data_IF_305481293820
#
_entry.id   IF_305481293820
#
_cell.length_a   1.000
_cell.length_b   1.000
_cell.length_c   1.000
_cell.angle_alpha   90.00
_cell.angle_beta   90.00
_cell.angle_gamma   90.00
#
_symmetry.space_group_name_H-M   'P 1'
#
loop_
_entity.id
_entity.type
_entity.pdbx_description
1 polymer ?
#
# COMPACT_ATOMS: atom_id res chain seq x y z
N UNK A 1 2.00 29.17 10.72
CA UNK A 1 1.14 29.02 11.62
C UNK A 1 -0.05 27.70 11.23
N UNK A 2 -0.35 27.04 12.02
CA UNK A 2 -1.38 26.24 11.57
C UNK A 2 -2.76 26.75 12.45
N UNK A 3 -3.76 27.10 11.68
CA UNK A 3 -5.01 27.66 11.71
C UNK A 3 -5.92 26.41 11.82
N UNK A 4 -6.05 26.39 13.29
CA UNK A 4 -7.30 25.41 14.12
C UNK A 4 -8.59 26.00 12.81
N UNK A 5 -8.97 26.49 12.55
CA UNK A 5 -10.31 27.23 12.17
C UNK A 5 -10.85 26.21 10.78
N UNK A 6 -10.04 25.47 10.14
CA UNK A 6 -10.14 24.80 8.75
C UNK A 6 -11.40 23.79 9.46
N UNK A 7 -11.15 23.07 10.40
CA UNK A 7 -11.81 21.85 11.13
C UNK A 7 -13.41 21.97 11.78
N UNK A 8 -13.76 23.01 11.64
CA UNK A 8 -14.66 23.70 12.63
C UNK A 8 -16.20 23.51 11.48
N UNK A 9 -15.96 23.31 9.94
CA UNK A 9 -16.99 23.49 8.83
C UNK A 9 -17.27 22.15 8.44
N UNK A 10 -16.34 20.89 8.81
CA UNK A 10 -16.58 19.74 7.81
C UNK A 10 -17.67 19.04 8.47
N UNK A 11 -18.95 19.14 7.97
CA UNK A 11 -19.93 18.03 8.32
C UNK A 11 -19.66 16.63 7.77
N UNK A 12 -19.98 15.79 9.14
CA UNK A 12 -19.49 14.97 9.10
C UNK A 12 -20.08 13.75 7.55
N UNK A 13 -19.91 13.31 6.88
CA UNK A 13 -20.89 12.31 5.99
C UNK A 13 -22.06 11.26 6.71
N UNK A 14 -22.85 11.65 5.96
CA UNK A 14 -24.32 11.06 6.89
C UNK A 14 -23.72 9.36 7.11
N UNK A 15 -23.91 9.22 8.02
CA UNK A 15 -23.04 7.30 8.98
C UNK A 15 -23.61 6.52 7.83
N UNK A 16 -24.84 6.34 7.21
CA UNK A 16 -24.80 5.31 6.28
C UNK A 16 -24.01 5.17 5.04
N UNK A 17 -23.54 6.24 4.43
CA UNK A 17 -22.78 6.67 3.65
C UNK A 17 -21.26 6.25 4.06
N UNK A 18 -20.66 6.18 5.19
CA UNK A 18 -19.89 5.84 5.41
C UNK A 18 -19.41 4.46 6.00
N UNK A 19 -20.71 3.50 6.12
CA UNK A 19 -20.79 2.54 6.68
C UNK A 19 -20.28 1.85 5.15
N UNK A 20 -21.18 2.33 4.14
CA UNK A 20 -21.39 1.23 2.67
C UNK A 20 -19.65 1.71 2.20
N UNK A 21 -19.15 2.82 2.73
CA UNK A 21 -17.73 3.23 2.18
C UNK A 21 -16.89 2.40 2.59
N UNK A 22 -17.33 1.74 4.10
CA UNK A 22 -15.68 1.09 4.97
C UNK A 22 -16.45 -0.35 3.97
N UNK A 23 -17.31 -1.06 3.90
CA UNK A 23 -17.92 -1.97 3.88
C UNK A 23 -17.08 -2.49 2.16
N UNK A 24 -17.20 -1.42 1.33
CA UNK A 24 -16.56 -1.72 0.12
C UNK A 24 -15.25 -1.27 0.08
N UNK A 25 -14.75 -0.66 0.63
CA UNK A 25 -13.43 -0.06 0.89
C UNK A 25 -12.78 -1.85 1.49
N UNK A 26 -13.42 -2.33 2.70
CA UNK A 26 -13.08 -3.47 3.10
C UNK A 26 -13.08 -4.73 2.43
N UNK A 27 -14.01 -4.60 1.49
CA UNK A 27 -14.30 -5.65 0.00
C UNK A 27 -13.33 -5.44 -0.71
N UNK A 28 -12.75 -4.50 -1.30
CA UNK A 28 -11.27 -3.92 -2.05
C UNK A 28 -10.47 -4.35 -1.45
N UNK A 29 -9.89 -4.56 -0.01
CA UNK A 29 -8.61 -5.13 0.92
C UNK A 29 -8.95 -6.32 0.50
N UNK A 30 -9.89 -7.07 0.78
CA UNK A 30 -9.78 -8.43 1.23
C UNK A 30 -9.69 -9.09 -0.67
N UNK A 31 -10.40 -8.17 -1.86
CA UNK A 31 -9.95 -8.67 -3.54
C UNK A 31 -8.34 -8.69 -3.36
N UNK A 32 -7.65 -7.27 -3.05
CA UNK A 32 -6.44 -7.01 -3.00
C UNK A 32 -5.52 -7.87 -2.56
N UNK A 33 -5.80 -8.33 -0.80
CA UNK A 33 -4.90 -9.10 0.27
C UNK A 33 -4.64 -10.71 -1.05
N UNK A 34 -6.12 -10.77 -1.33
CA UNK A 34 -6.13 -12.55 -1.79
C UNK A 34 -5.26 -12.33 -3.17
N UNK A 35 -5.39 -11.20 -4.33
CA UNK A 35 -4.27 -10.91 -5.41
C UNK A 35 -2.99 -11.21 -5.21
N UNK A 36 -2.21 -10.86 -4.32
CA UNK A 36 -0.91 -10.34 -2.82
C UNK A 36 -0.72 -11.93 -3.22
N UNK A 37 -2.00 -12.87 -2.10
CA UNK A 37 -1.52 -14.15 -2.18
C UNK A 37 -1.21 -15.21 -3.24
N UNK A 38 -2.10 -14.71 -4.26
CA UNK A 38 -1.93 -15.63 -5.69
C UNK A 38 -0.72 -15.57 -6.26
N UNK A 39 -0.18 -14.45 -6.28
CA UNK A 39 0.89 -13.70 -6.57
C UNK A 39 2.67 -14.68 -5.65
N UNK A 40 2.42 -14.67 -4.52
CA UNK A 40 3.17 -14.99 -3.16
C UNK A 40 3.31 -16.42 -3.46
N UNK A 41 1.75 -17.39 -3.70
CA UNK A 41 2.35 -18.45 -3.83
C UNK A 41 3.08 -19.16 -5.06
N UNK A 42 3.70 -18.68 -5.60
CA UNK A 42 4.48 -19.02 -6.79
C UNK A 42 5.58 -19.31 -6.30
N UNK A 43 6.18 -18.97 -4.88
CA UNK A 43 7.33 -19.25 -4.17
C UNK A 43 7.52 -19.63 -2.93
N UNK A 44 8.22 -20.30 -2.42
CA UNK A 44 8.35 -20.98 -1.04
C UNK A 44 7.82 -20.14 -0.09
N UNK A 45 6.77 -20.66 1.03
CA UNK A 45 7.61 -19.24 2.51
C UNK A 45 8.61 -19.18 3.16
N UNK A 46 8.84 -18.06 3.25
CA UNK A 46 10.42 -17.38 3.72
C UNK A 46 11.68 -17.75 2.74
N UNK A 47 11.47 -18.35 1.78
CA UNK A 47 12.10 -17.90 0.53
C UNK A 47 12.72 -16.59 0.15
N UNK A 48 13.70 -16.47 -0.46
CA UNK A 48 14.30 -15.35 -1.04
C UNK A 48 13.76 -14.79 -2.37
N UNK A 49 13.02 -15.16 -2.89
CA UNK A 49 12.00 -15.41 -3.60
C UNK A 49 10.57 -14.99 -2.97
N UNK A 50 10.00 -15.29 -2.20
CA UNK A 50 8.98 -14.91 -1.42
C UNK A 50 9.08 -13.54 -0.95
N UNK A 51 10.27 -12.86 -0.49
CA UNK A 51 10.74 -12.08 0.06
C UNK A 51 10.76 -10.95 -1.44
N UNK A 52 11.51 -11.85 -2.22
CA UNK A 52 11.39 -10.72 -3.52
C UNK A 52 9.87 -10.44 -4.14
N UNK A 53 9.21 -11.42 -4.08
CA UNK A 53 7.89 -10.80 -4.94
C UNK A 53 7.07 -10.06 -4.05
N UNK A 54 7.63 -10.46 -2.30
CA UNK A 54 7.08 -9.48 -1.47
C UNK A 54 7.26 -7.45 -1.85
N UNK A 55 8.64 -7.64 -1.85
CA UNK A 55 8.71 -5.91 -2.27
C UNK A 55 8.66 -6.16 -3.94
N UNK A 56 8.07 -6.89 -5.24
CA UNK A 56 7.49 -6.31 -6.06
C UNK A 56 6.29 -5.95 -5.86
N UNK A 57 5.23 -6.70 -5.10
CA UNK A 57 3.98 -5.98 -5.01
C UNK A 57 3.78 -5.30 -3.94
N UNK A 58 4.86 -4.55 -3.50
CA UNK A 58 4.85 -3.50 -2.49
C UNK A 58 5.01 -2.49 -3.41
N UNK A 59 6.20 -2.33 -4.54
CA UNK A 59 6.51 -1.79 -5.48
C UNK A 59 5.40 -1.00 -6.31
N UNK A 60 4.98 -1.93 -7.21
CA UNK A 60 4.01 -1.93 -8.16
C UNK A 60 2.73 -1.16 -7.53
N UNK A 61 2.00 -2.00 -5.97
CA UNK A 61 0.82 -1.39 -5.76
C UNK A 61 1.20 0.34 -5.26
N UNK A 62 2.52 0.69 -4.87
CA UNK A 62 2.77 1.95 -4.77
C UNK A 62 2.88 3.19 -5.88
N UNK A 63 3.99 2.47 -7.23
CA UNK A 63 3.60 3.03 -8.47
C UNK A 63 2.40 3.01 -8.70
N UNK A 64 0.92 1.94 -8.96
CA UNK A 64 0.27 2.30 -9.17
C UNK A 64 -0.70 3.71 -8.38
N UNK A 65 -0.92 3.63 -6.99
CA UNK A 65 -1.01 4.46 -6.22
C UNK A 65 -0.91 6.19 -6.39
N UNK A 66 0.85 5.90 -6.77
CA UNK A 66 1.33 7.47 -7.36
C UNK A 66 0.61 7.60 -9.00
N UNK A 67 0.82 6.83 -9.13
CA UNK A 67 0.23 7.03 -11.05
C UNK A 67 -1.05 7.36 -11.14
N UNK A 68 -2.35 6.41 -10.37
CA UNK A 68 -3.53 6.40 -10.91
C UNK A 68 -4.61 7.47 -9.55
N UNK A 69 -3.81 7.69 -8.44
CA UNK A 69 -4.30 7.92 -6.89
C UNK A 69 -5.74 7.94 -7.10
N UNK A 70 -6.27 6.72 -7.14
CA UNK A 70 -7.60 5.94 -7.48
C UNK A 70 -8.31 5.91 -5.96
N UNK A 71 -9.49 6.55 -6.14
CA UNK A 71 -10.75 6.60 -5.15
C UNK A 71 -10.35 5.31 -3.99
N UNK A 72 -11.36 5.57 -2.86
CA UNK A 72 -10.91 4.81 -1.51
C UNK A 72 -11.29 3.26 -1.43
N UNK A 73 -12.26 2.99 -2.97
CA UNK A 73 -12.36 1.24 -2.79
C UNK A 73 -11.26 1.32 -3.30
N UNK A 74 -10.72 1.46 -4.48
CA UNK A 74 -9.58 1.16 -5.17
C UNK A 74 -8.13 1.33 -4.47
N UNK A 75 -8.05 2.54 -4.21
CA UNK A 75 -6.43 3.02 -3.18
C UNK A 75 -6.62 2.58 -2.00
N UNK A 76 -7.01 3.07 -1.09
CA UNK A 76 -7.09 2.38 0.24
C UNK A 76 -7.93 0.60 0.81
N UNK A 77 -9.06 0.91 -0.26
CA UNK A 77 -9.40 -1.00 0.06
C UNK A 77 -8.26 -1.62 -1.06
N UNK A 78 -8.20 -1.89 -2.41
CA UNK A 78 -7.75 -2.75 -3.33
C UNK A 78 -6.11 -2.52 -3.04
N UNK A 79 -5.24 -1.37 -3.27
CA UNK A 79 -4.01 -1.24 -3.32
C UNK A 79 -3.34 -1.64 -1.90
N UNK A 80 -4.02 -0.88 -0.85
CA UNK A 80 -3.61 -1.18 0.78
C UNK A 80 -4.02 -2.37 1.12
N UNK A 81 -4.53 -3.04 0.57
CA UNK A 81 -4.75 -4.98 0.82
C UNK A 81 -4.05 -5.67 -0.24
N UNK A 82 -3.42 -5.29 -1.38
CA UNK A 82 -2.68 -5.89 -2.14
C UNK A 82 -0.68 -5.53 -1.39
N UNK A 83 -0.97 -4.72 -1.35
CA UNK A 83 0.70 -3.67 -0.13
C UNK A 83 0.37 -4.53 1.07
N UNK A 84 1.59 -5.16 1.10
CA UNK A 84 1.74 -5.56 3.32
C UNK A 84 3.10 -4.58 3.68
N UNK A 85 2.80 -4.39 4.94
CA UNK A 85 4.44 -4.35 5.84
C UNK A 85 4.40 -4.84 6.60
N UNK A 86 3.28 -5.97 7.13
CA UNK A 86 3.60 -7.46 7.93
C UNK A 86 4.16 -8.27 7.25
N UNK A 87 4.75 -8.54 6.01
CA UNK A 87 5.52 -9.69 5.48
C UNK A 87 6.71 -9.25 5.84
N UNK A 88 6.99 -7.86 5.63
CA UNK A 88 8.68 -7.36 5.35
C UNK A 88 8.97 -7.36 6.83
N UNK A 89 7.59 -7.23 7.87
CA UNK A 89 8.10 -7.00 9.31
C UNK A 89 8.18 -8.41 9.77
N UNK A 90 7.85 -9.64 9.26
CA UNK A 90 8.38 -11.36 9.75
C UNK A 90 9.24 -11.16 9.13
N UNK A 91 9.79 -11.00 7.78
CA UNK A 91 11.09 -11.27 7.12
C UNK A 91 12.16 -10.96 7.91
N UNK A 92 12.33 -9.52 8.32
CA UNK A 92 12.77 -8.80 9.27
C UNK A 92 13.08 -9.68 10.60
N UNK A 93 12.03 -10.06 11.13
CA UNK A 93 12.05 -10.56 12.60
C UNK A 93 12.64 -11.54 12.62
N UNK A 94 12.63 -12.75 11.10
CA UNK A 94 13.36 -13.88 11.14
C UNK A 94 15.09 -13.73 10.42
N UNK A 95 15.97 -12.56 10.37
CA UNK A 95 16.72 -12.31 10.08
C UNK A 95 17.26 -11.69 11.01
N UNK A 96 19.20 -11.69 11.17
CA UNK A 96 19.73 -11.18 11.65
C UNK A 96 19.80 -9.63 11.72
N UNK A 97 20.11 -8.57 12.90
CA UNK A 97 19.41 -7.42 12.72
C UNK A 97 19.94 -6.34 11.54
N UNK A 98 21.68 -6.85 11.07
CA UNK A 98 21.92 -5.59 10.05
C UNK A 98 20.81 -6.24 8.61
N UNK A 99 20.67 -7.74 8.57
CA UNK A 99 19.68 -7.52 7.56
C UNK A 99 18.07 -7.20 7.89
N UNK A 100 17.82 -7.55 8.55
CA UNK A 100 16.25 -6.61 9.14
C UNK A 100 16.56 -4.89 9.20
N UNK A 101 17.50 -4.83 9.44
CA UNK A 101 17.24 -3.35 8.92
C UNK A 101 17.46 -2.81 8.21
N UNK A 102 18.01 -3.52 7.19
CA UNK A 102 18.13 -3.35 5.48
C UNK A 102 17.11 -3.57 4.83
N UNK A 103 16.80 -5.07 5.18
CA UNK A 103 15.26 -5.13 4.76
C UNK A 103 14.51 -4.20 4.81
N UNK A 104 14.35 -3.12 6.05
CA UNK A 104 13.16 -2.33 6.22
C UNK A 104 13.50 -1.27 5.91
N UNK A 105 14.55 -0.64 5.45
CA UNK A 105 15.26 0.35 5.00
C UNK A 105 14.98 0.30 3.28
N UNK A 106 15.00 -0.54 2.89
CA UNK A 106 14.93 -0.99 1.49
C UNK A 106 13.43 -0.99 1.11
N UNK A 107 12.64 -1.56 1.70
CA UNK A 107 12.17 -1.78 1.99
C UNK A 107 10.52 -0.12 1.78
N UNK A 108 10.62 0.49 2.91
CA UNK A 108 10.51 1.95 2.47
C UNK A 108 11.18 2.97 1.21
N UNK A 109 12.06 2.46 1.34
CA UNK A 109 12.69 3.44 0.26
C UNK A 109 12.34 3.35 -1.19
N UNK A 110 12.47 2.11 -1.51
CA UNK A 110 11.58 1.50 -2.92
C UNK A 110 9.99 1.80 -2.96
N UNK A 111 9.36 1.59 -1.94
CA UNK A 111 8.09 1.81 -1.77
C UNK A 111 7.75 3.54 -2.20
N UNK A 112 8.69 4.33 -1.13
CA UNK A 112 8.36 5.46 -1.40
C UNK A 112 8.54 5.96 -2.97
N UNK A 113 10.13 5.57 -3.44
CA UNK A 113 10.32 5.97 -4.66
C UNK A 113 9.89 5.78 -5.64
N UNK A 114 8.82 4.44 -5.92
CA UNK A 114 7.91 4.07 -6.65
C UNK A 114 6.75 4.73 -7.07
N UNK A 115 5.82 5.06 -5.27
CA UNK A 115 5.06 6.12 -5.14
C UNK A 115 5.28 7.18 -5.51
N UNK A 116 6.41 8.31 -5.74
CA UNK A 116 6.60 9.50 -6.45
C UNK A 116 7.07 9.38 -7.67
N UNK A 117 7.40 8.44 -8.54
CA UNK A 117 7.90 7.72 -9.48
C UNK A 117 6.28 7.77 -10.18
N UNK A 118 5.56 7.44 -9.71
CA UNK A 118 3.78 7.55 -10.51
C UNK A 118 3.14 8.28 -10.02
N UNK A 119 3.88 9.07 -9.47
CA UNK A 119 3.50 10.67 -8.95
C UNK A 119 3.36 11.41 -9.86
N UNK A 120 5.03 11.69 -10.71
CA UNK A 120 5.54 12.19 -11.51
C UNK A 120 5.45 11.66 -12.80
N UNK A 121 5.11 10.60 -12.90
CA UNK A 121 3.98 9.96 -14.55
C UNK A 121 3.27 10.47 -14.56
N UNK A 122 1.96 10.62 -13.47
CA UNK A 122 0.88 11.33 -13.34
C UNK A 122 0.79 12.89 -14.11
N UNK A 123 1.50 13.32 -13.47
CA UNK A 123 1.93 14.67 -14.15
C UNK A 123 2.24 15.00 -15.18
N UNK A 124 3.14 14.04 -15.79
CA UNK A 124 3.78 14.57 -17.05
C UNK A 124 2.40 14.20 -18.04
N UNK A 125 1.92 12.94 -17.69
CA UNK A 125 0.65 12.94 -18.60
C UNK A 125 -0.56 13.89 -18.76
N UNK A 126 -0.39 14.37 -17.62
CA UNK A 126 -1.90 15.60 -17.30
C UNK A 126 -1.23 16.90 -17.35
N UNK A 127 0.08 17.19 -17.78
CA UNK A 127 0.32 18.94 -18.03
C UNK A 127 0.83 18.92 -19.55
#
# INVERSE_FOLDING_TARGET
MWSASRWTGARLPPVGNSVRTALLVGLGAGMGAVARQLVLLSAAPGSTAALALTFAVNIAGCLAMGACKPGPVWGTGFLGGFTTFSAVSVAAAQSEAAAALTIMLLSFATSIAAYLLGDTLRERRHG
#
